data_IF_373748654186
#
_entry.id   IF_373748654186
#
_cell.length_a   1.000
_cell.length_b   1.000
_cell.length_c   1.000
_cell.angle_alpha   90.00
_cell.angle_beta   90.00
_cell.angle_gamma   90.00
#
_symmetry.space_group_name_H-M   'P 1'
#
loop_
_entity.id
_entity.type
_entity.pdbx_description
1 polymer ?
#
# COMPACT_ATOMS: atom_id res chain seq x y z
N UNK A 1 -4.35 -9.73 17.76
CA UNK A 1 -4.32 -8.22 17.46
C UNK A 1 -2.91 -7.64 17.12
N UNK A 2 -2.14 -7.43 18.18
CA UNK A 2 -0.81 -6.40 17.90
C UNK A 2 -0.05 -6.32 16.97
N UNK A 3 0.46 -7.92 16.51
CA UNK A 3 1.33 -7.68 15.74
C UNK A 3 1.04 -7.48 14.17
N UNK A 4 -0.67 -8.14 14.20
CA UNK A 4 -1.36 -7.88 12.33
C UNK A 4 -1.77 -6.64 12.42
N UNK A 5 -2.38 -5.84 13.51
CA UNK A 5 -1.93 -4.35 13.57
C UNK A 5 -1.45 -3.75 13.17
N UNK A 6 -0.26 -4.05 13.66
CA UNK A 6 0.91 -2.58 13.50
C UNK A 6 1.44 -3.01 11.78
N UNK A 7 1.72 -4.38 11.91
CA UNK A 7 1.66 -4.49 10.03
C UNK A 7 1.29 -4.47 8.91
N UNK A 8 0.31 -4.13 9.01
CA UNK A 8 -1.28 -3.06 8.34
C UNK A 8 -0.89 -2.25 8.92
N UNK A 9 -0.42 -1.43 9.98
CA UNK A 9 -0.05 0.00 9.88
C UNK A 9 1.04 0.20 9.33
N UNK A 10 2.24 -0.26 9.94
CA UNK A 10 2.91 -0.07 8.73
C UNK A 10 3.08 -0.02 6.84
N UNK A 11 1.82 -1.02 6.52
CA UNK A 11 2.04 -1.22 4.86
C UNK A 11 1.36 0.54 4.51
N UNK A 12 0.55 1.11 5.78
CA UNK A 12 0.06 2.68 5.47
C UNK A 12 0.96 3.79 5.44
N UNK A 13 1.97 3.25 5.58
CA UNK A 13 3.11 4.55 6.10
C UNK A 13 3.72 5.33 4.75
N UNK A 14 3.86 4.88 3.44
CA UNK A 14 3.51 5.12 2.04
C UNK A 14 2.32 6.10 1.73
N UNK A 15 1.22 5.66 2.16
CA UNK A 15 -0.07 6.38 1.96
C UNK A 15 0.30 7.54 3.08
N UNK A 16 0.28 7.43 3.67
CA UNK A 16 0.63 8.45 5.17
C UNK A 16 1.30 9.45 4.89
N UNK A 17 2.38 8.98 4.27
CA UNK A 17 3.78 9.87 3.60
C UNK A 17 3.29 10.85 2.93
N UNK A 18 3.04 10.43 1.79
CA UNK A 18 2.02 11.18 0.38
C UNK A 18 1.09 12.00 1.09
N UNK A 19 0.31 12.06 1.94
CA UNK A 19 -0.44 12.74 2.31
C UNK A 19 0.03 14.00 3.05
N UNK A 20 0.81 13.67 3.81
CA UNK A 20 1.55 15.00 3.91
C UNK A 20 2.52 15.54 3.47
N UNK A 21 3.17 14.88 2.39
CA UNK A 21 3.82 15.56 0.99
C UNK A 21 2.99 16.58 0.71
N UNK A 22 1.82 16.18 0.57
CA UNK A 22 0.91 17.33 -0.63
C UNK A 22 0.19 17.95 0.17
N UNK A 23 -0.06 17.62 1.81
CA UNK A 23 -0.64 18.30 2.43
C UNK A 23 0.65 19.47 2.58
N UNK A 24 1.55 19.51 2.72
CA UNK A 24 3.28 20.46 3.21
C UNK A 24 2.74 21.04 1.59
N UNK A 25 3.01 20.65 0.59
CA UNK A 25 2.88 21.13 -0.81
C UNK A 25 1.19 22.07 -1.38
N UNK A 26 0.28 22.23 0.03
CA UNK A 26 -0.53 22.87 -0.17
C UNK A 26 -1.79 22.68 -1.35
N UNK A 27 -1.17 21.17 -1.75
CA UNK A 27 -2.17 20.51 -3.24
C UNK A 27 -3.54 20.56 -2.61
N UNK A 28 -4.52 20.81 -2.76
CA UNK A 28 -5.63 20.70 -2.54
C UNK A 28 -6.23 19.75 -2.76
N UNK A 29 -6.67 18.41 -1.98
CA UNK A 29 -7.17 17.26 -1.82
C UNK A 29 -8.49 18.09 -2.64
N UNK A 30 -9.19 17.09 -3.48
CA UNK A 30 -10.61 17.52 -3.99
C UNK A 30 -11.45 16.53 -2.51
N UNK A 31 -11.40 17.37 -1.94
CA UNK A 31 -12.66 16.53 -0.99
C UNK A 31 -14.07 16.06 -1.92
N UNK A 32 -13.97 14.97 -3.04
CA UNK A 32 -15.36 14.66 -3.97
C UNK A 32 -15.92 13.84 -2.85
N UNK A 33 -17.18 14.59 -2.42
CA UNK A 33 -17.87 14.60 -1.73
C UNK A 33 -18.79 13.08 -2.36
N UNK A 34 -18.82 12.01 -1.43
CA UNK A 34 -19.26 10.71 -1.83
C UNK A 34 -20.40 11.17 -3.09
N UNK A 35 -19.89 10.43 -4.65
CA UNK A 35 -21.05 10.67 -5.28
C UNK A 35 -22.29 10.28 -5.21
N UNK A 36 -23.13 10.70 -4.77
CA UNK A 36 -24.84 10.47 -4.52
C UNK A 36 -25.48 9.46 -5.66
N UNK A 37 -24.87 8.07 -5.70
CA UNK A 37 -24.99 6.84 -6.00
C UNK A 37 -27.07 6.94 -6.58
N UNK A 38 -27.67 7.46 -7.51
CA UNK A 38 -28.75 7.07 -7.64
C UNK A 38 -29.25 5.81 -8.33
N UNK A 39 -28.77 4.70 -7.23
CA UNK A 39 -29.14 3.35 -7.81
C UNK A 39 -30.69 3.43 -8.64
N UNK A 40 -31.32 3.83 -8.31
CA UNK A 40 -32.60 3.71 -9.52
C UNK A 40 -32.56 3.96 -10.90
N UNK A 41 -31.88 4.84 -11.15
CA UNK A 41 -31.51 5.51 -12.54
C UNK A 41 -30.83 4.86 -13.56
N UNK A 42 -30.11 3.17 -13.21
CA UNK A 42 -29.45 3.03 -14.12
C UNK A 42 -29.41 1.25 -14.35
N UNK A 43 -30.72 1.82 -14.94
CA UNK A 43 -31.37 -0.17 -16.24
C UNK A 43 -29.96 -0.46 -16.92
N UNK A 44 -29.28 0.13 -17.21
CA UNK A 44 -28.21 0.67 -18.30
C UNK A 44 -26.95 0.42 -17.81
N UNK A 45 -26.23 -0.89 -18.26
CA UNK A 45 -24.87 -1.02 -18.98
C UNK A 45 -23.42 -0.49 -18.01
N UNK A 46 -23.40 -1.45 -16.91
CA UNK A 46 -22.21 -1.41 -15.91
C UNK A 46 -20.72 -0.96 -16.76
N UNK A 47 -20.75 -1.63 -17.79
CA UNK A 47 -19.37 -1.47 -18.34
C UNK A 47 -18.49 -0.26 -18.79
N UNK A 48 -19.32 1.31 -18.93
CA UNK A 48 -18.74 2.47 -19.44
C UNK A 48 -18.91 3.62 -18.20
N UNK A 49 -19.04 2.50 -17.02
CA UNK A 49 -18.92 3.63 -15.50
C UNK A 49 -17.33 4.40 -15.74
N UNK A 50 -17.37 5.97 -15.96
CA UNK A 50 -15.97 6.91 -15.93
C UNK A 50 -15.50 6.52 -14.88
N UNK A 51 -15.71 6.13 -13.77
CA UNK A 51 -15.66 5.92 -12.37
C UNK A 51 -14.73 4.73 -11.99
N UNK A 52 -14.89 3.44 -13.12
CA UNK A 52 -14.52 2.43 -12.74
C UNK A 52 -13.22 2.26 -13.67
N UNK A 53 -12.36 3.45 -13.45
CA UNK A 53 -10.80 3.07 -14.66
C UNK A 53 -9.96 2.09 -14.00
N UNK A 54 -9.87 1.11 -14.32
CA UNK A 54 -8.94 -0.53 -13.82
C UNK A 54 -7.60 0.82 -14.82
N UNK A 55 -6.88 1.46 -14.15
CA UNK A 55 -5.91 2.06 -13.78
C UNK A 55 -4.64 1.75 -12.48
N UNK A 56 -3.69 0.61 -12.39
CA UNK A 56 -3.04 0.57 -11.67
C UNK A 56 -2.43 1.67 -11.23
N UNK A 57 -2.02 2.46 -10.01
CA UNK A 57 -2.23 3.69 -9.57
C UNK A 57 -0.44 3.48 -9.35
N UNK A 58 0.30 4.84 -9.36
CA UNK A 58 1.50 4.83 -9.00
C UNK A 58 2.08 4.23 -7.97
N UNK A 59 1.18 4.54 -7.07
CA UNK A 59 1.32 3.78 -5.09
C UNK A 59 1.34 2.48 -5.62
N UNK A 60 0.85 1.72 -6.30
CA UNK A 60 0.86 0.04 -6.13
C UNK A 60 2.34 -0.31 -6.56
N UNK A 61 2.96 0.56 -7.35
CA UNK A 61 4.33 0.00 -7.92
C UNK A 61 5.52 0.32 -6.79
N UNK A 62 5.33 1.46 -6.44
CA UNK A 62 6.19 1.99 -4.87
C UNK A 62 5.83 0.95 -3.99
N UNK A 63 4.70 0.28 -3.04
CA UNK A 63 4.56 -0.43 -2.57
C UNK A 63 5.21 -2.25 -2.60
N UNK A 64 5.04 -2.62 -4.12
CA UNK A 64 6.26 -3.57 -4.57
C UNK A 64 6.93 -3.46 -4.50
N UNK A 65 7.65 -1.99 -5.07
CA UNK A 65 9.26 -2.39 -4.96
C UNK A 65 9.65 -2.00 -3.09
N UNK A 66 8.98 -1.52 -1.77
CA UNK A 66 9.37 -1.58 -0.87
C UNK A 66 9.17 -3.28 -0.41
N UNK A 67 8.15 -3.56 -0.87
CA UNK A 67 7.95 -5.23 -0.27
C UNK A 67 9.37 -5.60 -0.71
N UNK A 68 9.86 -5.44 -1.71
CA UNK A 68 10.97 -6.35 -2.83
C UNK A 68 12.23 -5.89 -1.71
N UNK A 69 12.24 -4.42 -1.56
CA UNK A 69 13.08 -3.63 -0.68
C UNK A 69 13.51 -4.58 0.68
N UNK A 70 12.51 -4.79 1.44
CA UNK A 70 12.37 -5.52 2.00
C UNK A 70 12.49 -7.23 2.67
N UNK A 71 12.28 -7.31 1.39
CA UNK A 71 12.50 -8.87 1.43
C UNK A 71 14.36 -8.95 1.32
N UNK A 72 14.69 -8.08 0.17
CA UNK A 72 16.11 -7.84 0.31
C UNK A 72 16.96 -7.67 1.69
N UNK A 73 16.23 -6.95 2.42
CA UNK A 73 16.80 -6.51 3.67
C UNK A 73 16.78 -7.79 4.22
N UNK A 74 15.56 -8.45 4.60
CA UNK A 74 15.63 -9.91 5.14
C UNK A 74 16.58 -11.16 4.99
N UNK A 75 16.74 -10.75 3.52
CA UNK A 75 17.54 -11.84 2.60
C UNK A 75 19.52 -11.05 3.21
N UNK A 76 19.80 -9.96 3.22
CA UNK A 76 21.22 -9.75 3.48
C UNK A 76 21.19 -9.91 4.93
N UNK A 77 20.33 -10.07 5.88
CA UNK A 77 20.91 -10.33 7.49
C UNK A 77 21.25 -11.41 7.43
N UNK A 78 20.86 -12.93 6.52
CA UNK A 78 21.71 -13.95 6.63
C UNK A 78 22.86 -13.90 6.21
N UNK A 79 23.18 -12.97 5.10
CA UNK A 79 24.20 -12.89 4.20
C UNK A 79 25.64 -11.78 4.55
N UNK A 80 25.38 -10.71 5.34
CA UNK A 80 26.43 -9.54 5.28
C UNK A 80 27.22 -9.69 6.53
N UNK A 81 26.73 -10.73 7.91
CA UNK A 81 27.06 -10.49 8.51
C UNK A 81 27.94 -12.03 9.19
N UNK A 82 29.75 -11.55 8.81
CA UNK A 82 30.58 -12.32 9.20
C UNK A 82 30.46 -12.97 10.52
N UNK A 83 29.56 -13.02 11.34
CA UNK A 83 29.30 -13.91 12.74
C UNK A 83 27.76 -14.32 13.29
N UNK A 84 27.50 -14.36 11.90
CA UNK A 84 25.98 -15.22 12.34
C UNK A 84 24.67 -14.81 12.25
N UNK A 85 24.89 -13.60 10.93
CA UNK A 85 24.17 -12.45 10.83
C UNK A 85 23.26 -11.20 11.51
N UNK A 86 22.68 -10.32 10.67
CA UNK A 86 22.42 -9.18 11.42
C UNK A 86 20.75 -9.08 11.68
N UNK A 87 20.24 -9.55 12.87
CA UNK A 87 18.69 -10.21 13.32
C UNK A 87 18.22 -8.88 14.29
N UNK A 88 18.87 -8.22 14.80
CA UNK A 88 18.30 -6.94 15.24
C UNK A 88 17.15 -6.55 15.03
N UNK A 89 16.98 -5.97 13.46
CA UNK A 89 16.15 -5.61 12.47
C UNK A 89 14.96 -6.54 12.33
N UNK A 90 15.30 -7.63 11.77
CA UNK A 90 14.63 -8.84 11.48
C UNK A 90 13.19 -8.77 11.67
N UNK A 91 12.91 -8.69 12.73
CA UNK A 91 10.97 -8.76 12.76
C UNK A 91 10.78 -7.16 12.68
N UNK A 92 10.87 -6.35 12.55
CA UNK A 92 10.84 -5.30 12.05
C UNK A 92 11.04 -5.19 10.68
N UNK A 93 12.11 -5.92 9.93
CA UNK A 93 11.79 -5.95 8.54
C UNK A 93 10.95 -6.86 7.82
N UNK A 94 10.73 -8.33 8.57
CA UNK A 94 9.55 -9.13 8.42
C UNK A 94 8.08 -8.80 8.56
N UNK A 95 7.80 -7.72 9.57
CA UNK A 95 6.29 -7.18 9.74
C UNK A 95 6.35 -6.03 8.36
N UNK A 96 7.18 -5.52 7.92
CA UNK A 96 7.51 -4.15 7.09
C UNK A 96 7.43 -4.77 5.58
N UNK A 97 7.74 -5.98 5.04
CA UNK A 97 7.61 -7.32 4.21
C UNK A 97 5.95 -7.24 3.94
N UNK A 98 5.62 -7.86 5.12
CA UNK A 98 4.33 -8.77 5.50
C UNK A 98 3.12 -7.33 4.71
N UNK A 99 3.64 -6.25 5.58
CA UNK A 99 2.52 -5.04 5.16
C UNK A 99 2.15 -4.37 4.32
N UNK A 100 3.59 -4.05 3.57
CA UNK A 100 3.78 -3.83 2.19
C UNK A 100 3.07 -4.58 1.00
N UNK A 101 3.52 -6.16 1.38
CA UNK A 101 3.62 -6.79 0.87
C UNK A 101 1.22 -6.75 0.96
N UNK A 102 0.80 -7.32 2.28
CA UNK A 102 -0.33 -7.13 2.10
C UNK A 102 -1.70 -5.83 1.22
N UNK A 103 -0.73 -5.35 1.54
CA UNK A 103 -1.42 -3.60 0.47
C UNK A 103 -1.10 -3.85 -0.86
N UNK A 104 -0.30 -4.34 -0.82
CA UNK A 104 0.03 -4.60 -2.39
C UNK A 104 -0.64 -5.64 -3.02
N UNK A 105 -0.76 -6.75 -3.22
CA UNK A 105 -1.86 -7.48 -3.14
C UNK A 105 -3.54 -7.56 -3.28
N UNK A 106 -3.69 -7.02 -1.99
CA UNK A 106 -5.16 -6.13 -1.89
C UNK A 106 -5.21 -5.25 -3.04
N UNK A 107 -4.20 -4.09 -3.44
CA UNK A 107 -4.78 -3.00 -4.19
C UNK A 107 -4.38 -3.93 -5.60
N UNK A 108 -4.21 -5.12 -5.84
CA UNK A 108 -3.86 -5.52 -6.93
C UNK A 108 -5.37 -6.50 -7.15
N UNK A 109 -5.39 -6.82 -6.47
CA UNK A 109 -6.87 -8.03 -6.07
C UNK A 109 -8.18 -7.41 -6.45
N UNK A 110 -8.37 -6.25 -5.62
CA UNK A 110 -9.44 -5.60 -4.96
C UNK A 110 -9.01 -4.22 -5.97
N UNK A 111 -10.77 -4.69 -6.86
CA UNK A 111 -11.11 -3.93 -8.02
C UNK A 111 -11.45 -2.40 -7.52
N UNK A 112 -10.74 -1.75 -7.76
CA UNK A 112 -11.20 0.01 -7.74
C UNK A 112 -12.14 0.17 -8.37
#
# INVERSE_FOLDING_TARGET
MFFTFFSIAMGFSLHNSIAVIEGHLGKRSEFVRTPKFNLAAVGGNWKTNKYLKKKISRNVILEGILMLYFGFGMYSAFIVGDQGGDFGLFPFHLMLFIGFGFVFFRSITDKQ
#
